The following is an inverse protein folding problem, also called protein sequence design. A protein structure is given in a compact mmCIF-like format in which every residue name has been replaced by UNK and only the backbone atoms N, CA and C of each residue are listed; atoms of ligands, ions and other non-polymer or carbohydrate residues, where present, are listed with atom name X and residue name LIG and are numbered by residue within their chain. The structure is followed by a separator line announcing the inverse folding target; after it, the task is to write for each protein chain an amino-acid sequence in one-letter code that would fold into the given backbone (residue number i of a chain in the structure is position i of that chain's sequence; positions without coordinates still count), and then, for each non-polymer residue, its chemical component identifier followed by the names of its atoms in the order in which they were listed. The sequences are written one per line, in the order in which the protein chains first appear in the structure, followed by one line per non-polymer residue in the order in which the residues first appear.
data_IF_982825575852
#
_entry.id   IF_982825575852
#
_cell.length_a   1.000
_cell.length_b   1.000
_cell.length_c   1.000
_cell.angle_alpha   90.00
_cell.angle_beta   90.00
_cell.angle_gamma   90.00
#
_symmetry.space_group_name_H-M   'P 1'
#
loop_
_entity.id
_entity.type
_entity.pdbx_description
1 polymer ?
#
# COMPACT_ATOMS: atom_id res chain seq x y z
N UNK A 1 -3.10 14.45 -0.48
CA UNK A 1 -1.68 14.04 -0.54
C UNK A 1 -0.57 15.01 -0.63
N UNK A 2 0.24 14.66 0.78
CA UNK A 2 1.46 16.07 1.28
C UNK A 2 2.64 15.59 0.57
N UNK A 3 3.30 14.39 0.85
CA UNK A 3 4.32 13.65 0.47
C UNK A 3 4.68 12.06 0.60
N UNK A 4 4.42 12.06 -0.85
CA UNK A 4 4.22 10.58 -1.69
C UNK A 4 5.04 10.11 -1.96
N UNK A 5 6.44 11.16 -2.11
CA UNK A 5 7.86 10.46 -2.07
C UNK A 5 8.70 9.53 -1.47
N UNK A 6 8.11 10.19 0.23
CA UNK A 6 8.68 9.67 1.24
C UNK A 6 8.24 8.35 1.34
N UNK A 7 7.03 7.52 0.45
CA UNK A 7 6.15 6.93 1.09
C UNK A 7 6.65 5.13 0.23
N UNK A 8 5.84 4.65 -0.25
CA UNK A 8 5.78 3.78 -1.17
C UNK A 8 5.97 3.85 -2.94
N UNK A 9 6.47 5.17 -2.93
CA UNK A 9 6.35 5.52 -4.28
C UNK A 9 7.08 4.96 -5.83
N UNK A 10 8.57 4.49 -5.02
CA UNK A 10 9.20 3.77 -5.56
C UNK A 10 8.99 1.94 -5.65
N UNK A 11 8.30 1.77 -5.09
CA UNK A 11 7.61 0.36 -4.92
C UNK A 11 6.57 0.29 -6.01
N UNK A 12 6.07 1.22 -7.08
CA UNK A 12 4.75 1.38 -7.85
C UNK A 12 5.58 0.99 -9.33
N UNK A 13 5.21 -0.32 -9.70
CA UNK A 13 6.02 -0.54 -10.97
C UNK A 13 5.82 0.13 -12.38
N UNK A 14 6.55 0.70 -13.04
CA UNK A 14 5.98 1.09 -13.99
C UNK A 14 5.14 1.14 -15.10
N UNK A 15 3.95 1.29 -15.50
CA UNK A 15 3.09 1.58 -15.81
C UNK A 15 1.55 1.66 -15.34
N UNK A 16 2.06 1.32 -14.16
CA UNK A 16 0.76 1.26 -12.91
C UNK A 16 0.45 2.74 -13.14
N UNK A 17 -1.27 3.20 -13.13
CA UNK A 17 -1.61 4.62 -12.98
C UNK A 17 -1.42 4.70 -11.37
N UNK A 18 -1.37 5.85 -11.34
CA UNK A 18 -1.63 6.68 -10.24
C UNK A 18 -2.32 8.14 -10.06
N UNK A 19 -3.14 8.06 -9.50
CA UNK A 19 -3.71 7.10 -8.39
C UNK A 19 -4.56 5.85 -9.38
N UNK A 20 -4.23 4.90 -8.59
CA UNK A 20 -4.39 3.34 -9.13
C UNK A 20 -6.01 2.92 -9.25
N UNK A 21 -7.05 3.02 -10.46
CA UNK A 21 -8.70 2.58 -10.05
C UNK A 21 -8.86 1.11 -9.39
N UNK A 22 -9.88 1.24 -8.61
CA UNK A 22 -10.08 -0.27 -7.71
C UNK A 22 -10.76 -1.26 -9.07
N UNK A 23 -9.92 -1.80 -9.96
CA UNK A 23 -10.35 -2.42 -10.96
C UNK A 23 -9.41 -4.20 -11.00
N UNK A 24 -9.99 -5.03 -10.92
CA UNK A 24 -9.66 -6.46 -10.96
C UNK A 24 -8.35 -6.65 -11.62
N UNK A 25 -7.99 -5.82 -12.81
CA UNK A 25 -6.25 -6.17 -12.87
C UNK A 25 -5.36 -5.41 -12.22
N UNK A 26 -5.63 -4.51 -11.14
CA UNK A 26 -5.24 -3.91 -10.26
C UNK A 26 -4.84 -4.91 -8.89
N UNK A 27 -5.71 -6.04 -8.63
CA UNK A 27 -6.10 -6.62 -7.60
C UNK A 27 -4.99 -7.03 -6.83
N UNK A 28 -3.97 -7.52 -7.13
CA UNK A 28 -2.36 -7.71 -6.69
C UNK A 28 -1.46 -7.25 -6.58
N UNK A 29 -1.51 -6.04 -7.30
CA UNK A 29 -0.12 -4.96 -7.57
C UNK A 29 0.15 -4.01 -6.27
N UNK A 30 1.02 -2.94 -6.22
CA UNK A 30 1.51 -2.20 -5.67
C UNK A 30 1.45 -1.44 -6.29
N UNK A 31 -0.26 -0.15 -5.96
CA UNK A 31 -0.43 0.81 -6.31
C UNK A 31 -0.62 1.91 -5.64
N UNK A 32 -1.21 2.99 -5.55
CA UNK A 32 -2.15 4.28 -4.86
C UNK A 32 -3.17 4.26 -5.33
N UNK A 33 -4.10 3.11 -4.29
CA UNK A 33 -5.64 3.01 -4.36
C UNK A 33 -6.28 4.35 -3.56
N UNK A 34 -6.94 5.08 -3.70
CA UNK A 34 -7.83 5.87 -3.21
C UNK A 34 -9.02 5.16 -1.92
N UNK A 35 -8.81 5.54 -0.33
CA UNK A 35 -9.72 5.14 0.68
C UNK A 35 -8.60 4.78 1.45
N UNK A 36 -8.78 4.26 2.87
CA UNK A 36 -8.09 4.11 3.34
C UNK A 36 -8.02 5.39 5.21
N UNK A 37 -7.36 4.56 5.90
CA UNK A 37 -7.61 5.38 7.54
C UNK A 37 -9.07 6.10 7.84
N UNK A 38 -9.57 5.24 7.43
CA UNK A 38 -11.40 5.80 7.77
C UNK A 38 -11.77 6.64 6.65
N UNK A 39 -11.00 6.75 5.94
CA UNK A 39 -11.59 8.34 4.73
C UNK A 39 -11.92 7.54 3.61
N UNK A 40 -12.97 7.91 3.24
CA UNK A 40 -13.05 7.24 1.50
C UNK A 40 -12.22 7.92 0.48
N UNK A 41 -12.25 9.16 1.01
CA UNK A 41 -11.57 10.33 -0.25
C UNK A 41 -10.01 10.70 0.13
N UNK A 42 -9.53 11.07 -0.25
CA UNK A 42 -8.26 11.89 -0.03
C UNK A 42 -7.34 11.24 1.04
N UNK A 43 -7.32 10.31 1.23
CA UNK A 43 -6.09 9.07 2.03
C UNK A 43 -5.89 7.87 0.79
N UNK A 44 -4.90 7.52 0.68
CA UNK A 44 -4.49 6.40 0.00
C UNK A 44 -3.73 5.28 0.90
N UNK A 45 -3.93 4.13 -0.01
CA UNK A 45 -3.34 2.94 0.32
C UNK A 45 -2.73 2.06 -0.57
N UNK A 46 -1.81 1.13 -0.32
CA UNK A 46 -1.11 0.17 -0.76
C UNK A 46 -1.33 -0.55 -2.04
N UNK A 47 -1.82 -1.62 -1.60
CA UNK A 47 -2.81 -2.25 -2.40
C UNK A 47 -4.41 -2.61 -1.99
N UNK A 48 -5.43 -2.92 -3.35
CA UNK A 48 -6.93 -3.03 -3.04
C UNK A 48 -7.16 -3.98 -1.53
N UNK A 49 -6.70 -4.54 -1.31
CA UNK A 49 -6.88 -5.58 0.27
C UNK A 49 -5.32 -5.72 0.60
N UNK A 50 -5.51 -6.00 2.14
CA UNK A 50 -4.74 -6.10 2.86
C UNK A 50 -4.73 -6.66 4.21
N UNK A 51 -4.20 -7.41 4.94
CA UNK A 51 -4.60 -7.88 6.88
C UNK A 51 -4.67 -6.45 7.50
N UNK A 52 -4.19 -5.36 7.25
CA UNK A 52 -4.38 -3.73 7.76
C UNK A 52 -5.58 -3.22 7.59
N UNK A 53 -6.46 -3.86 6.59
CA UNK A 53 -7.96 -3.33 5.91
C UNK A 53 -8.67 -4.40 6.35
N UNK A 54 -8.91 -5.53 6.10
CA UNK A 54 -9.83 -6.46 6.62
C UNK A 54 -9.32 -7.66 6.81
N UNK A 55 -9.68 -8.79 7.15
CA UNK A 55 -9.43 -10.42 7.75
C UNK A 55 -9.36 -11.19 7.10
N UNK A 56 -9.61 -11.18 5.94
CA UNK A 56 -9.50 -12.42 5.09
C UNK A 56 -8.46 -12.34 4.20
N UNK A 57 -7.25 -11.36 3.98
CA UNK A 57 -5.76 -11.86 3.57
C UNK A 57 -5.00 -12.58 4.22
N UNK A 58 -4.47 -13.71 4.09
CA UNK A 58 -3.38 -14.36 5.10
C UNK A 58 -2.43 -13.55 5.37
N UNK A 59 -1.89 -12.49 4.60
CA UNK A 59 -0.95 -11.74 5.23
C UNK A 59 -1.02 -9.97 4.68
N UNK A 60 -0.12 -9.77 5.02
CA UNK A 60 0.30 -8.47 5.08
C UNK A 60 0.83 -8.09 3.56
N UNK A 61 0.25 -6.86 2.76
CA UNK A 61 0.81 -6.13 1.76
C UNK A 61 1.93 -5.90 1.29
N UNK A 62 2.58 -5.73 0.29
CA UNK A 62 4.16 -5.58 0.16
C UNK A 62 4.88 -4.02 0.78
N UNK A 63 4.12 -3.50 1.23
CA UNK A 63 4.62 -2.08 1.21
C UNK A 63 4.35 -2.25 3.10
N UNK A 64 3.36 -2.96 4.03
CA UNK A 64 3.29 -3.05 4.89
C UNK A 64 4.28 -4.44 5.67
N UNK A 65 4.56 -5.44 5.07
CA UNK A 65 5.78 -6.11 5.13
C UNK A 65 7.01 -5.52 4.48
N UNK A 66 7.28 -4.71 4.03
CA UNK A 66 8.63 -4.12 4.15
C UNK A 66 8.86 -3.22 5.24
N UNK A 67 7.65 -2.38 5.61
CA UNK A 67 7.14 -1.43 6.95
C UNK A 67 7.92 -2.07 8.25
N UNK A 68 7.47 -3.44 7.84
CA UNK A 68 7.71 -3.95 9.37
C UNK A 68 9.06 -4.51 9.26
N UNK A 69 9.56 -5.13 8.73
CA UNK A 69 10.86 -5.28 8.24
C UNK A 69 11.63 -4.24 8.50
N UNK A 70 11.66 -2.64 8.15
CA UNK A 70 12.22 -2.14 8.36
C UNK A 70 12.47 -1.89 10.11
N UNK A 71 11.10 -2.17 10.28
CA UNK A 71 11.05 -2.09 11.90
C UNK A 71 11.81 -2.58 12.82
N UNK A 72 11.78 -4.06 12.43
CA UNK A 72 12.81 -5.30 13.03
C UNK A 72 14.10 -5.08 13.01
N UNK A 73 14.37 -4.73 11.96
CA UNK A 73 15.93 -4.15 11.31
C UNK A 73 16.64 -3.02 12.12
N UNK A 74 15.64 -2.02 12.06
CA UNK A 74 15.82 -1.08 13.14
C UNK A 74 16.08 -1.78 14.37
N UNK A 75 15.29 -2.40 15.17
CA UNK A 75 15.44 -3.09 16.36
C UNK A 75 16.76 -4.16 17.06
N UNK A 76 17.24 -4.79 15.67
CA UNK A 76 18.33 -5.66 15.59
C UNK A 76 19.45 -5.52 14.92
N UNK A 77 19.56 -4.31 14.25
CA UNK A 77 20.97 -3.91 14.08
C UNK A 77 21.39 -2.70 14.45
#
# INVERSE_FOLDING_TARGET
MVDFDSKWKKMIAKGIPVPTPSEKKYENVTGLFEGGGYSAKGIFRPEMDCRMKSNSPKGYCSVCSKAIKEMIEFYIK
#
